data_IF_515435728099
#
_entry.id   IF_515435728099
#
_cell.length_a   1.000
_cell.length_b   1.000
_cell.length_c   1.000
_cell.angle_alpha   90.00
_cell.angle_beta   90.00
_cell.angle_gamma   90.00
#
_symmetry.space_group_name_H-M   'P 1'
#
loop_
_entity.id
_entity.type
_entity.pdbx_description
1 polymer ?
#
# COMPACT_ATOMS: atom_id res chain seq x y z
N UNK A 1 11.15 -26.58 8.39
CA UNK A 1 10.42 -25.75 7.40
C UNK A 1 9.81 -24.41 7.88
N UNK A 2 9.49 -23.93 7.51
CA UNK A 2 8.65 -22.52 8.33
C UNK A 2 7.79 -22.05 7.47
N UNK A 3 6.35 -22.39 7.46
CA UNK A 3 5.15 -21.91 6.87
C UNK A 3 5.42 -20.17 6.92
N UNK A 4 4.84 -20.18 5.67
CA UNK A 4 4.65 -18.48 5.02
C UNK A 4 3.16 -17.89 5.04
N UNK A 5 2.71 -16.77 5.50
CA UNK A 5 1.32 -16.58 5.45
C UNK A 5 1.41 -15.05 4.94
N UNK A 6 0.52 -14.81 4.44
CA UNK A 6 0.27 -13.17 3.92
C UNK A 6 -0.94 -12.77 5.23
N UNK A 7 -0.73 -11.79 5.61
CA UNK A 7 -1.38 -11.26 6.56
C UNK A 7 -2.46 -10.32 6.52
N UNK A 8 -1.63 -9.60 5.34
CA UNK A 8 -2.63 -8.41 4.59
C UNK A 8 -2.06 -7.63 3.03
N UNK A 9 -3.48 -7.24 2.86
CA UNK A 9 -3.14 -6.65 1.22
C UNK A 9 -4.01 -5.44 1.29
N UNK A 10 -3.14 -3.90 0.79
CA UNK A 10 -3.90 -3.18 0.61
C UNK A 10 -2.82 -2.35 -1.02
N UNK A 11 -3.72 -1.38 -1.54
CA UNK A 11 -3.29 -0.73 -2.97
C UNK A 11 -3.84 0.48 -2.94
N UNK A 12 -3.37 1.39 -3.69
CA UNK A 12 -3.74 2.46 -4.03
C UNK A 12 -4.74 2.29 -5.20
N UNK A 13 -5.88 3.08 -5.67
CA UNK A 13 -6.80 3.44 -7.18
C UNK A 13 -5.18 3.13 -8.02
N UNK A 14 -6.19 2.83 -9.21
CA UNK A 14 -5.08 2.95 -10.44
C UNK A 14 -5.42 4.47 -10.85
N UNK A 15 -4.25 4.96 -11.40
CA UNK A 15 -4.45 6.56 -11.75
C UNK A 15 -4.30 6.25 -13.45
N UNK A 16 -5.21 7.30 -13.89
CA UNK A 16 -5.11 7.72 -15.58
C UNK A 16 -3.75 8.03 -15.93
N UNK A 17 -3.10 8.31 -17.02
CA UNK A 17 -2.03 9.08 -17.24
C UNK A 17 -2.82 10.54 -17.47
N UNK A 18 -1.96 11.49 -16.40
CA UNK A 18 -2.53 12.86 -16.28
C UNK A 18 -4.14 13.25 -15.77
N UNK A 19 -4.27 12.24 -15.07
CA UNK A 19 -5.64 12.57 -13.76
C UNK A 19 -4.89 12.79 -12.48
N UNK A 20 -6.04 12.24 -11.75
CA UNK A 20 -6.36 12.40 -10.46
C UNK A 20 -5.26 12.24 -9.23
N UNK A 21 -4.24 11.23 -9.91
CA UNK A 21 -3.01 11.15 -9.33
C UNK A 21 -1.69 11.21 -9.74
N UNK A 22 -1.41 12.35 -11.02
CA UNK A 22 -0.60 12.89 -11.58
C UNK A 22 0.26 13.62 -10.47
N UNK A 23 -0.10 14.29 -9.79
CA UNK A 23 0.61 15.04 -8.98
C UNK A 23 0.79 14.33 -7.78
N UNK A 24 0.41 13.17 -7.40
CA UNK A 24 1.26 12.80 -6.15
C UNK A 24 2.38 11.94 -6.32
N UNK A 25 3.50 11.93 -5.28
CA UNK A 25 4.80 11.16 -5.18
C UNK A 25 4.51 10.01 -5.69
N UNK A 26 5.03 8.97 -6.29
CA UNK A 26 4.78 7.83 -6.02
C UNK A 26 5.19 7.07 -5.04
N UNK A 27 6.49 7.80 -3.63
CA UNK A 27 6.83 7.81 -2.43
C UNK A 27 5.46 7.70 -1.50
N UNK A 28 4.07 8.80 -2.25
CA UNK A 28 3.59 9.10 -1.53
C UNK A 28 2.64 8.10 -1.36
N UNK A 29 1.94 7.73 -2.52
CA UNK A 29 1.21 6.40 -2.88
C UNK A 29 1.62 4.68 -2.36
N UNK A 30 3.06 4.32 -2.15
CA UNK A 30 3.68 3.69 -1.32
C UNK A 30 3.41 3.77 -0.29
N UNK A 31 3.88 4.73 0.47
CA UNK A 31 3.72 4.74 1.68
C UNK A 31 1.81 4.87 2.42
N UNK A 32 0.57 5.12 1.41
CA UNK A 32 -0.32 5.49 1.65
C UNK A 32 -0.73 3.04 2.09
N UNK A 33 0.10 2.48 0.96
CA UNK A 33 -0.51 1.34 0.76
C UNK A 33 0.40 0.96 1.49
N UNK A 34 1.53 0.84 2.03
CA UNK A 34 2.12 0.19 3.27
C UNK A 34 1.17 0.28 4.65
N UNK A 35 1.09 1.96 4.95
CA UNK A 35 0.66 2.27 5.87
C UNK A 35 -0.98 1.41 6.46
N UNK A 36 -1.70 1.19 4.96
CA UNK A 36 -2.54 0.56 5.36
C UNK A 36 -2.83 -0.76 5.37
N UNK A 37 -1.67 -1.28 4.75
CA UNK A 37 -0.76 -2.83 5.25
C UNK A 37 -1.02 -3.22 6.17
N UNK A 38 0.20 -2.02 7.11
CA UNK A 38 0.34 -2.32 8.41
C UNK A 38 -0.83 -2.24 9.48
N UNK A 39 -1.23 -1.76 9.07
CA UNK A 39 -2.35 -1.69 10.37
C UNK A 39 -3.66 -2.71 10.03
N UNK A 40 -3.54 -3.10 8.71
CA UNK A 40 -4.62 -4.42 8.61
C UNK A 40 -3.90 -5.53 9.07
N UNK A 41 -2.78 -5.30 9.21
CA UNK A 41 -2.24 -6.65 9.87
C UNK A 41 -2.04 -6.87 10.89
N UNK A 42 -2.50 -6.20 11.79
CA UNK A 42 -2.14 -5.72 13.26
C UNK A 42 -0.88 -5.64 13.90
N UNK A 43 0.04 -5.88 13.35
CA UNK A 43 1.48 -5.53 13.63
C UNK A 43 2.08 -4.48 13.86
N UNK A 44 2.80 -3.92 14.79
CA UNK A 44 3.56 -2.75 15.37
C UNK A 44 4.86 -2.61 14.02
N UNK A 45 4.37 -1.15 13.77
CA UNK A 45 5.31 -0.66 12.57
C UNK A 45 6.93 -0.85 13.02
#
# INVERSE_FOLDING_TARGET
>A
MTDVFILSAARTPIGKFGGGLSTVPATDLGAAAIRAAVERSGVEP
#
